data_IF_985951554015
#
_entry.id   IF_985951554015
#
_cell.length_a   1.000
_cell.length_b   1.000
_cell.length_c   1.000
_cell.angle_alpha   90.00
_cell.angle_beta   90.00
_cell.angle_gamma   90.00
#
_symmetry.space_group_name_H-M   'P 1'
#
loop_
_entity.id
_entity.type
_entity.pdbx_description
1 polymer ?
#
# COMPACT_ATOMS: atom_id res chain seq x y z
N UNK A 1 17.46 -4.28 0.10
CA UNK A 1 16.72 -3.57 -1.27
C UNK A 1 17.41 -2.57 -2.21
N UNK A 2 17.99 -1.64 -1.67
CA UNK A 2 18.83 -0.57 -2.91
C UNK A 2 19.81 -1.53 -3.68
N UNK A 3 20.41 -2.36 -3.23
CA UNK A 3 21.34 -3.21 -3.46
C UNK A 3 20.25 -4.24 -5.17
N UNK A 4 19.36 -4.42 -4.45
CA UNK A 4 18.31 -5.48 -5.90
C UNK A 4 17.62 -4.37 -6.84
N UNK A 5 17.54 -3.44 -6.14
CA UNK A 5 17.36 -2.18 -6.94
C UNK A 5 18.28 -1.55 -7.93
N UNK A 6 19.60 -1.44 -7.53
CA UNK A 6 21.09 -1.19 -8.01
C UNK A 6 21.22 -2.44 -9.19
N UNK A 7 21.46 -3.45 -8.49
CA UNK A 7 22.04 -4.67 -8.96
C UNK A 7 21.23 -5.09 -10.63
N UNK A 8 19.73 -5.02 -10.63
CA UNK A 8 19.11 -5.43 -11.95
C UNK A 8 18.90 -3.97 -12.50
N UNK A 9 19.52 -2.85 -12.32
CA UNK A 9 18.75 -1.52 -13.26
C UNK A 9 17.67 -1.62 -13.69
N UNK A 10 16.76 -1.52 -11.82
CA UNK A 10 14.88 -1.93 -11.98
C UNK A 10 14.50 -0.39 -12.75
N UNK A 11 13.82 -0.48 -13.79
CA UNK A 11 13.20 0.90 -14.21
C UNK A 11 11.49 0.98 -13.34
N UNK A 12 11.01 0.05 -12.97
CA UNK A 12 9.90 0.20 -12.26
C UNK A 12 9.48 -1.45 -11.23
N UNK A 13 8.66 -0.51 -10.27
CA UNK A 13 8.03 -1.73 -9.28
C UNK A 13 6.76 -1.39 -9.04
N UNK A 14 6.67 -2.58 -9.11
CA UNK A 14 4.94 -3.48 -8.71
C UNK A 14 5.01 -3.78 -7.32
N UNK A 15 4.20 -3.11 -6.79
CA UNK A 15 4.17 -3.33 -4.88
C UNK A 15 2.91 -4.26 -4.82
N UNK A 16 2.76 -5.58 -4.27
CA UNK A 16 2.07 -6.32 -4.01
C UNK A 16 2.22 -6.61 -2.59
N UNK A 17 2.91 -6.73 -1.72
CA UNK A 17 3.83 -7.33 -0.75
C UNK A 17 3.28 -6.33 0.41
N UNK A 18 2.54 -6.99 1.10
CA UNK A 18 1.50 -6.30 2.11
C UNK A 18 0.10 -7.57 2.48
N UNK A 19 0.27 -7.68 3.82
CA UNK A 19 -0.98 -8.16 4.61
C UNK A 19 -2.15 -7.32 4.17
N UNK A 20 -2.93 -8.80 3.96
CA UNK A 20 -4.57 -8.70 2.88
C UNK A 20 -6.10 -8.81 3.87
N UNK A 21 -5.99 -9.42 4.98
CA UNK A 21 -6.73 -10.02 5.25
C UNK A 21 -7.45 -9.00 6.59
N UNK A 22 -8.69 -7.95 6.17
CA UNK A 22 -9.50 -7.13 6.60
C UNK A 22 -9.58 -7.59 8.10
N UNK A 23 -10.50 -8.91 8.88
CA UNK A 23 -10.63 -9.21 9.42
C UNK A 23 -9.61 -9.79 10.94
N UNK A 24 -8.29 -10.29 9.96
CA UNK A 24 -7.54 -10.62 10.85
C UNK A 24 -6.55 -8.87 11.35
N UNK A 25 -6.45 -7.75 10.22
CA UNK A 25 -5.67 -6.70 10.27
C UNK A 25 -6.44 -5.73 11.82
N UNK A 26 -7.99 -6.36 11.98
CA UNK A 26 -8.79 -5.57 13.61
C UNK A 26 -8.02 -6.74 14.95
N UNK A 27 -7.66 -7.73 14.68
CA UNK A 27 -7.04 -8.35 15.75
C UNK A 27 -5.43 -8.16 15.98
N UNK A 28 -4.55 -7.80 14.35
CA UNK A 28 -3.30 -7.39 14.88
C UNK A 28 -3.06 -6.01 14.18
N UNK A 29 -3.28 -5.30 14.35
CA UNK A 29 -3.52 -3.57 13.73
C UNK A 29 -1.79 -3.34 13.58
N UNK A 30 -1.01 -3.31 14.81
CA UNK A 30 -0.03 -3.02 14.49
C UNK A 30 1.50 -3.78 13.57
N UNK A 31 1.09 -5.39 13.75
CA UNK A 31 1.45 -6.26 12.08
C UNK A 31 1.02 -5.42 11.00
N UNK A 32 -0.24 -5.28 10.64
CA UNK A 32 -1.00 -4.51 9.38
C UNK A 32 0.23 -2.98 9.37
N UNK A 33 0.16 -2.18 10.01
CA UNK A 33 0.78 -0.88 10.38
C UNK A 33 1.71 -1.21 9.48
N UNK A 34 2.84 -2.45 10.33
CA UNK A 34 4.40 -1.93 10.47
C UNK A 34 4.60 -2.96 8.75
N UNK A 35 4.00 -4.07 8.25
CA UNK A 35 4.29 -4.32 6.90
C UNK A 35 3.69 -3.53 6.25
N UNK A 36 2.67 -3.05 5.95
CA UNK A 36 2.07 -2.54 4.90
C UNK A 36 2.20 -0.72 4.90
N UNK A 37 2.58 0.16 6.03
CA UNK A 37 2.82 1.41 5.94
C UNK A 37 4.39 1.61 6.04
N UNK A 38 4.81 0.58 7.06
CA UNK A 38 6.70 0.70 7.47
C UNK A 38 7.37 0.49 6.25
N UNK A 39 6.44 -1.44 5.90
CA UNK A 39 7.41 -1.72 4.58
C UNK A 39 7.31 -1.47 3.43
N UNK A 40 6.25 -0.22 2.84
CA UNK A 40 6.37 0.29 2.21
C UNK A 40 7.18 1.47 2.00
N UNK A 41 7.18 2.26 3.24
CA UNK A 41 8.03 2.99 3.55
C UNK A 41 9.39 2.87 3.20
N UNK A 42 9.94 1.95 3.42
CA UNK A 42 10.92 1.17 3.70
C UNK A 42 11.71 0.98 1.83
N UNK A 43 11.08 0.50 0.84
CA UNK A 43 10.74 0.27 -0.28
C UNK A 43 10.60 1.63 -0.94
N UNK A 44 9.99 3.01 -1.08
CA UNK A 44 10.18 3.61 -1.76
C UNK A 44 11.10 4.28 -1.18
N UNK A 45 11.37 4.66 0.04
CA UNK A 45 13.26 5.07 0.23
C UNK A 45 14.56 4.65 0.19
N UNK A 46 14.30 3.30 -0.51
CA UNK A 46 15.18 2.17 -1.07
C UNK A 46 15.27 2.82 -2.40
N UNK A 47 14.34 2.80 -2.89
CA UNK A 47 13.74 3.32 -4.48
C UNK A 47 14.19 4.95 -4.87
N UNK A 48 14.66 5.78 -3.73
CA UNK A 48 14.82 7.08 -3.99
C UNK A 48 16.36 6.64 -3.70
N UNK A 49 16.56 6.10 -3.31
CA UNK A 49 18.20 5.91 -3.25
C UNK A 49 18.50 5.68 -4.17
N UNK A 50 18.29 4.68 -5.26
CA UNK A 50 18.36 4.10 -6.23
C UNK A 50 18.04 5.16 -7.20
N UNK A 51 17.76 6.39 -7.37
CA UNK A 51 17.12 7.08 -8.19
C UNK A 51 15.52 6.54 -9.19
N UNK A 52 15.54 5.24 -8.56
CA UNK A 52 13.70 4.94 -9.38
C UNK A 52 12.88 5.33 -9.06
N UNK A 53 11.78 5.63 -9.73
CA UNK A 53 10.87 6.33 -9.93
C UNK A 53 9.24 6.16 -10.47
N UNK A 54 9.41 4.87 -11.01
CA UNK A 54 8.12 4.46 -11.30
C UNK A 54 7.56 2.93 -10.95
N UNK A 55 6.41 3.79 -9.62
CA UNK A 55 6.01 3.03 -9.00
C UNK A 55 4.79 2.54 -9.45
N UNK A 56 4.41 1.51 -8.70
CA UNK A 56 2.57 0.63 -9.16
C UNK A 56 2.19 0.45 -7.82
N UNK A 57 1.24 0.85 -6.80
CA UNK A 57 0.79 0.01 -5.83
C UNK A 57 0.06 -0.36 -5.74
N UNK A 58 -0.32 -1.73 -5.10
CA UNK A 58 -1.73 -2.48 -4.97
C UNK A 58 -2.76 -1.86 -4.05
N UNK A 59 -3.23 -0.42 -4.09
CA UNK A 59 -4.24 -0.26 -3.10
C UNK A 59 -5.60 -1.04 -2.98
N UNK A 60 -6.98 -0.62 -2.28
CA UNK A 60 -8.04 -1.30 -2.41
C UNK A 60 -9.08 -0.69 -2.78
N UNK A 61 -10.15 -1.12 -2.64
CA UNK A 61 -11.50 -0.14 -2.48
C UNK A 61 -11.67 -0.30 -1.78
N UNK A 62 -11.27 -0.95 -0.36
CA UNK A 62 -11.89 -0.61 0.95
C UNK A 62 -11.25 1.02 1.69
N UNK A 63 -10.22 1.43 0.69
CA UNK A 63 -9.82 2.26 0.98
C UNK A 63 -11.35 3.96 1.15
N UNK A 64 -12.67 3.18 0.62
CA UNK A 64 -13.73 4.03 0.19
C UNK A 64 -14.54 4.16 1.52
N UNK A 65 -14.32 3.02 2.43
CA UNK A 65 -14.91 2.78 3.40
C UNK A 65 -16.51 2.62 2.76
N UNK A 66 -17.67 3.21 3.81
CA UNK A 66 -19.28 3.44 3.72
C UNK A 66 -19.61 3.99 2.97
N UNK A 67 -18.80 4.70 1.39
CA UNK A 67 -19.57 5.28 0.91
C UNK A 67 -20.88 5.38 0.26
N UNK A 68 -22.26 5.79 0.28
CA UNK A 68 -23.54 5.56 0.21
C UNK A 68 -23.55 5.31 -1.36
N UNK A 69 -22.68 5.54 -2.02
CA UNK A 69 -22.66 5.83 -4.02
C UNK A 69 -21.55 4.60 -4.29
N UNK A 70 -22.55 4.01 -4.74
CA UNK A 70 -22.26 2.69 -6.06
C UNK A 70 -22.70 2.88 -7.37
N UNK A 71 -21.68 2.41 -8.46
CA UNK A 71 -20.19 2.02 -8.33
C UNK A 71 -19.25 3.04 -8.12
N UNK A 72 -18.13 2.86 -7.19
CA UNK A 72 -17.06 3.14 -6.95
C UNK A 72 -16.50 4.24 -8.24
N UNK A 73 -16.01 5.82 -8.35
CA UNK A 73 -15.15 6.22 -9.35
C UNK A 73 -14.30 6.54 -8.81
N UNK A 74 -13.00 7.00 -9.54
CA UNK A 74 -11.42 7.59 -8.94
C UNK A 74 -11.84 9.28 -8.12
N UNK A 75 -12.83 9.71 -9.28
CA UNK A 75 -13.34 11.40 -8.59
C UNK A 75 -13.75 10.99 -7.33
N UNK A 76 -14.48 10.42 -6.73
CA UNK A 76 -15.10 10.20 -4.98
C UNK A 76 -13.85 10.56 -4.05
N UNK A 77 -14.01 10.78 -3.39
CA UNK A 77 -12.73 11.54 -2.18
C UNK A 77 -13.06 9.55 -1.63
N UNK A 78 -11.94 9.63 -0.81
CA UNK A 78 -11.52 8.66 0.10
C UNK A 78 -12.87 8.34 1.34
N UNK A 79 -12.73 7.28 1.84
CA UNK A 79 -13.75 7.66 3.20
C UNK A 79 -13.20 7.42 4.43
N UNK A 80 -14.08 6.78 5.26
CA UNK A 80 -12.86 6.18 6.46
C UNK A 80 -13.19 4.47 6.38
N UNK A 81 -11.69 3.88 6.02
CA UNK A 81 -11.92 2.29 6.29
C UNK A 81 -12.28 2.12 6.98
N UNK A 82 -12.93 0.78 7.15
CA UNK A 82 -13.61 0.49 8.62
C UNK A 82 -12.58 -0.80 9.05
N UNK A 83 -11.55 -0.66 8.62
CA UNK A 83 -10.54 -1.83 9.24
C UNK A 83 -8.63 -1.40 8.97
N UNK A 84 -7.79 -1.92 10.03
CA UNK A 84 -6.33 -1.27 10.22
C UNK A 84 -5.94 -2.01 8.31
N UNK A 85 -6.35 -3.06 7.80
CA UNK A 85 -6.06 -3.22 6.51
C UNK A 85 -6.36 -1.68 5.73
N UNK A 86 -7.36 -1.66 5.72
CA UNK A 86 -7.88 -0.07 4.64
C UNK A 86 -7.44 0.89 5.23
N UNK A 87 -6.64 0.94 6.01
CA UNK A 87 -6.15 2.48 6.78
C UNK A 87 -4.35 2.27 6.18
N UNK A 88 -4.04 1.13 5.82
CA UNK A 88 -2.48 1.04 5.82
C UNK A 88 -2.54 1.13 3.97
N UNK A 89 -3.71 1.01 3.42
CA UNK A 89 -3.77 0.76 2.26
C UNK A 89 -3.91 1.86 1.18
#
# INVERSE_FOLDING_TARGET
>A
MTEILHHHAIDTVIHFAGLKAVGESVQKPLEYYDNNVNGTLRLISAMRAANVKNFIFSSSATVYGDQPKIPYVESFPTGTPQSPYGKAN
#
